data_IF_521925405294
#
_entry.id   IF_521925405294
#
_cell.length_a   1.000
_cell.length_b   1.000
_cell.length_c   1.000
_cell.angle_alpha   90.00
_cell.angle_beta   90.00
_cell.angle_gamma   90.00
#
_symmetry.space_group_name_H-M   'P 1'
#
loop_
_entity.id
_entity.type
_entity.pdbx_description
1 polymer ?
#
# COMPACT_ATOMS: atom_id res chain seq x y z
N UNK A 1 23.69 -4.66 18.90
CA UNK A 1 22.81 -4.53 17.75
C UNK A 1 22.27 -2.85 18.09
N UNK A 2 22.67 -1.79 16.98
CA UNK A 2 22.30 -0.94 16.76
C UNK A 2 20.90 -0.39 16.13
N UNK A 3 20.32 0.25 16.72
CA UNK A 3 18.80 0.60 16.44
C UNK A 3 18.59 1.91 16.74
N UNK A 4 17.79 2.66 15.86
CA UNK A 4 17.28 3.96 16.31
C UNK A 4 16.59 4.04 17.56
N UNK A 5 16.14 4.53 18.10
CA UNK A 5 15.35 4.32 19.75
C UNK A 5 14.00 4.90 18.91
N UNK A 6 13.75 5.27 18.03
CA UNK A 6 12.45 5.73 17.39
C UNK A 6 11.94 4.64 16.32
N UNK A 7 12.65 3.71 16.08
CA UNK A 7 12.32 2.56 15.03
C UNK A 7 11.68 1.09 16.11
N UNK A 8 11.85 1.12 17.68
CA UNK A 8 11.84 0.16 18.50
C UNK A 8 10.50 -0.35 18.63
N UNK A 9 9.19 0.60 17.86
CA UNK A 9 7.75 0.47 17.83
C UNK A 9 7.30 -0.03 16.76
N UNK A 10 8.84 -0.04 15.79
CA UNK A 10 8.01 -1.11 14.73
C UNK A 10 8.57 -2.64 14.53
N UNK A 11 9.79 -2.76 15.77
CA UNK A 11 10.03 -4.22 15.93
C UNK A 11 9.06 -5.01 16.73
N UNK A 12 8.97 -5.83 15.59
CA UNK A 12 7.93 -7.13 16.05
C UNK A 12 6.50 -6.25 15.70
N UNK A 13 6.01 -5.50 15.09
CA UNK A 13 4.43 -4.52 14.61
C UNK A 13 3.93 -5.87 13.56
N UNK A 14 2.90 -6.02 13.52
CA UNK A 14 1.97 -6.98 13.30
C UNK A 14 0.63 -6.27 12.53
N UNK A 15 1.11 -5.90 11.16
CA UNK A 15 -0.23 -5.32 10.62
C UNK A 15 -1.30 -6.71 10.03
N UNK A 16 -2.39 -5.93 10.87
CA UNK A 16 -3.41 -6.89 10.38
C UNK A 16 -4.18 -6.11 8.90
N UNK A 17 -4.08 -4.96 8.65
CA UNK A 17 -4.30 -4.47 7.04
C UNK A 17 -3.69 -3.71 7.09
N UNK A 18 -2.74 -2.84 5.51
CA UNK A 18 -2.30 -1.58 5.33
C UNK A 18 -2.65 -1.29 4.18
N UNK A 19 -3.46 0.00 3.47
CA UNK A 19 -4.04 0.36 2.48
C UNK A 19 -3.07 1.81 2.26
N UNK A 20 -2.95 1.59 1.42
CA UNK A 20 -2.33 2.95 0.55
C UNK A 20 -3.25 3.83 -0.58
N UNK A 21 -3.11 5.02 -1.02
CA UNK A 21 -3.83 5.45 -2.23
C UNK A 21 -3.08 6.67 -2.40
N UNK A 22 -2.61 6.98 -3.42
CA UNK A 22 -2.35 8.77 -4.26
C UNK A 22 -3.46 8.87 -4.59
N UNK A 23 -3.71 10.33 -3.83
CA UNK A 23 -4.55 11.58 -4.01
C UNK A 23 -4.04 12.40 -4.94
N UNK A 24 -4.80 12.28 -6.80
CA UNK A 24 -4.74 13.18 -6.84
C UNK A 24 -4.64 14.69 -6.82
N UNK A 25 -3.87 15.61 -7.29
CA UNK A 25 -3.90 17.22 -6.78
C UNK A 25 -5.23 17.63 -7.32
N UNK A 26 -5.96 17.57 -8.34
CA UNK A 26 -7.07 18.10 -9.00
C UNK A 26 -8.62 17.82 -7.95
N UNK A 27 -8.50 17.00 -7.19
CA UNK A 27 -9.31 16.64 -6.07
C UNK A 27 -9.50 17.51 -4.76
N UNK A 28 -8.29 18.35 -5.09
CA UNK A 28 -7.88 18.98 -4.05
C UNK A 28 -8.52 20.52 -4.57
N UNK A 29 -8.96 20.96 -5.71
CA UNK A 29 -9.42 21.94 -6.29
C UNK A 29 -10.97 22.10 -6.17
N UNK A 30 -11.73 23.29 -6.45
CA UNK A 30 -13.11 23.61 -6.98
C UNK A 30 -14.02 22.94 -6.13
N UNK A 31 -14.60 22.30 -6.69
CA UNK A 31 -15.94 21.49 -6.35
C UNK A 31 -15.78 20.35 -5.93
N UNK A 32 -14.43 19.48 -6.67
CA UNK A 32 -13.66 18.24 -6.42
C UNK A 32 -13.30 18.22 -4.53
N UNK A 33 -12.84 19.24 -4.22
CA UNK A 33 -12.39 19.30 -2.96
C UNK A 33 -13.30 18.94 -1.73
N UNK A 34 -14.83 19.67 -2.26
CA UNK A 34 -15.21 19.06 -0.64
C UNK A 34 -16.27 18.30 -1.32
N UNK A 35 -16.16 17.40 -2.30
CA UNK A 35 -16.58 16.22 -2.61
C UNK A 35 -15.54 14.91 -1.64
N UNK A 36 -13.91 15.70 -2.00
CA UNK A 36 -12.99 14.33 -1.22
C UNK A 36 -12.98 14.97 0.02
N UNK A 37 -13.15 15.40 0.97
CA UNK A 37 -13.37 15.86 2.15
C UNK A 37 -14.53 15.00 2.80
N UNK A 38 -15.66 15.02 2.02
CA UNK A 38 -16.64 14.55 2.43
C UNK A 38 -16.80 12.62 2.14
N UNK A 39 -15.30 12.14 0.95
CA UNK A 39 -15.26 11.26 1.26
C UNK A 39 -14.36 10.27 1.96
N UNK A 40 -13.27 11.67 2.49
CA UNK A 40 -12.37 11.53 3.41
C UNK A 40 -13.46 11.35 5.01
N UNK A 41 -14.00 11.89 5.45
CA UNK A 41 -14.64 12.33 6.44
C UNK A 41 -15.53 10.71 6.71
N UNK A 42 -16.57 10.60 5.62
CA UNK A 42 -16.93 9.35 5.67
C UNK A 42 -16.07 8.08 6.01
N UNK A 43 -14.78 7.71 5.17
CA UNK A 43 -13.63 6.69 5.20
C UNK A 43 -13.07 6.90 6.60
N UNK A 44 -13.00 8.10 7.19
CA UNK A 44 -12.16 8.35 8.83
C UNK A 44 -13.37 7.51 10.05
N UNK A 45 -14.68 7.66 9.09
CA UNK A 45 -15.66 7.33 10.36
C UNK A 45 -15.77 5.24 10.26
N UNK A 46 -14.79 5.28 9.52
CA UNK A 46 -14.92 3.34 9.62
C UNK A 46 -13.67 3.25 10.53
N UNK A 47 -12.38 3.85 10.00
CA UNK A 47 -11.44 4.60 10.12
C UNK A 47 -10.05 5.10 10.33
N UNK A 48 -9.36 5.40 11.06
CA UNK A 48 -8.30 6.46 11.10
C UNK A 48 -7.55 6.47 9.56
N UNK A 49 -8.03 7.99 8.49
CA UNK A 49 -7.46 8.35 7.53
C UNK A 49 -6.15 9.24 7.68
N UNK A 50 -4.92 8.64 7.18
CA UNK A 50 -3.72 9.41 7.49
C UNK A 50 -3.15 9.98 5.67
N UNK A 51 -2.82 11.75 5.89
CA UNK A 51 -2.55 12.44 4.78
C UNK A 51 -1.30 12.23 4.85
N UNK A 52 -0.50 11.73 3.47
CA UNK A 52 1.14 12.27 4.08
C UNK A 52 0.77 13.39 2.56
N UNK A 53 1.30 14.14 2.93
CA UNK A 53 0.88 15.78 2.08
C UNK A 53 2.59 15.45 1.14
N UNK A 54 2.60 15.06 -0.26
CA UNK A 54 3.69 14.55 -1.37
C UNK A 54 4.58 15.92 -1.25
N UNK A 55 5.63 16.57 -0.80
CA UNK A 55 5.94 18.05 -1.12
C UNK A 55 7.23 17.41 -2.07
N UNK A 56 7.72 16.05 -2.48
CA UNK A 56 8.96 16.32 -3.10
C UNK A 56 8.74 16.67 -4.39
N UNK A 57 8.06 17.02 -4.95
CA UNK A 57 8.22 18.18 -5.88
C UNK A 57 8.55 19.63 -5.89
N UNK A 58 8.14 19.93 -4.69
CA UNK A 58 7.81 21.67 -4.56
C UNK A 58 9.22 21.91 -4.67
N UNK A 59 9.58 23.22 -5.43
CA UNK A 59 10.56 24.05 -5.92
C UNK A 59 11.71 23.27 -6.68
N UNK A 60 11.53 22.35 -7.67
CA UNK A 60 12.24 21.39 -8.09
C UNK A 60 12.05 21.35 -9.36
N UNK A 61 13.12 21.91 -10.31
CA UNK A 61 12.69 22.26 -12.18
C UNK A 61 12.59 21.09 -12.84
N UNK A 62 11.68 21.68 -13.52
CA UNK A 62 11.53 20.87 -14.76
C UNK A 62 11.88 20.03 -14.88
N UNK A 63 13.32 19.85 -15.36
CA UNK A 63 14.42 19.04 -15.92
C UNK A 63 14.63 17.72 -14.89
N UNK A 64 14.48 18.44 -13.09
CA UNK A 64 14.37 17.40 -12.26
C UNK A 64 13.28 16.56 -12.18
N UNK A 65 12.34 17.28 -12.76
CA UNK A 65 11.14 16.61 -12.94
C UNK A 65 10.83 15.45 -14.20
N UNK A 66 11.10 15.83 -14.68
CA UNK A 66 11.68 15.08 -16.10
C UNK A 66 12.21 13.85 -16.32
N UNK A 67 13.18 14.06 -15.51
CA UNK A 67 14.05 13.36 -15.02
C UNK A 67 13.48 11.95 -14.22
N UNK A 68 12.70 12.30 -13.23
CA UNK A 68 11.49 11.68 -12.09
C UNK A 68 10.83 10.74 -13.32
N UNK A 69 10.23 11.19 -14.03
CA UNK A 69 9.32 10.56 -14.70
C UNK A 69 9.66 9.33 -15.70
N UNK A 70 11.12 9.41 -15.67
CA UNK A 70 12.03 8.51 -16.58
C UNK A 70 12.68 7.19 -15.77
N UNK A 71 11.50 7.09 -14.12
CA UNK A 71 12.40 6.47 -13.74
C UNK A 71 11.34 5.09 -13.59
N UNK A 72 11.26 4.05 -13.01
CA UNK A 72 10.52 2.57 -12.23
C UNK A 72 8.98 3.22 -11.38
N UNK A 73 9.29 4.31 -11.10
CA UNK A 73 8.17 5.00 -10.01
C UNK A 73 7.00 4.68 -10.46
N UNK A 74 5.61 4.75 -9.79
CA UNK A 74 4.92 4.79 -10.76
C UNK A 74 3.95 6.13 -10.73
N UNK A 75 3.70 6.55 -12.28
CA UNK A 75 3.76 8.11 -12.47
C UNK A 75 2.49 8.57 -11.97
N UNK A 76 1.84 7.72 -11.34
CA UNK A 76 0.73 8.29 -10.59
C UNK A 76 1.59 9.98 -9.01
N UNK A 77 2.32 9.23 -8.87
CA UNK A 77 2.94 10.09 -7.78
C UNK A 77 3.58 11.46 -8.69
N UNK A 78 3.44 11.88 -9.39
CA UNK A 78 3.74 12.98 -10.30
C UNK A 78 2.69 14.03 -10.51
N UNK A 79 1.15 12.94 -10.21
CA UNK A 79 0.09 14.14 -10.15
C UNK A 79 -0.13 13.48 -8.50
N UNK A 80 0.04 12.98 -7.49
CA UNK A 80 -0.67 13.25 -6.48
C UNK A 80 -0.43 14.26 -5.68
N UNK A 81 -1.31 14.92 -5.07
CA UNK A 81 -0.90 16.03 -3.89
C UNK A 81 -0.77 15.22 -2.40
N UNK A 82 -0.95 13.72 -1.80
CA UNK A 82 -1.04 13.19 -1.24
C UNK A 82 -1.13 12.12 -1.42
N UNK A 83 0.02 11.09 0.14
CA UNK A 83 -0.26 9.62 -0.12
C UNK A 83 -1.78 9.87 1.13
N UNK A 84 -2.41 8.96 0.68
CA UNK A 84 -3.55 8.60 1.97
C UNK A 84 -3.16 7.07 2.40
N UNK A 85 -3.53 6.80 3.83
CA UNK A 85 -2.81 5.63 4.59
C UNK A 85 -4.01 5.69 5.62
N UNK A 86 -4.27 4.07 5.69
CA UNK A 86 -5.60 3.38 6.22
C UNK A 86 -5.09 2.05 6.56
N UNK A 87 -4.02 1.97 7.98
CA UNK A 87 -3.75 1.01 8.03
C UNK A 87 -4.20 0.49 10.05
N UNK A 88 -4.07 -1.09 10.07
CA UNK A 88 -4.33 -1.41 11.28
C UNK A 88 -3.14 -2.28 12.19
N UNK A 89 -2.74 -2.38 12.88
CA UNK A 89 -1.87 -3.35 13.49
C UNK A 89 -1.56 -3.68 15.09
N UNK A 90 -0.99 -4.61 15.51
CA UNK A 90 -1.06 -5.02 16.82
C UNK A 90 0.63 -5.20 17.00
N UNK A 91 1.13 -5.34 18.47
CA UNK A 91 2.39 -5.73 19.17
C UNK A 91 2.20 -7.29 19.48
N UNK A 92 1.58 -7.93 18.42
CA UNK A 92 1.12 -9.40 18.54
C UNK A 92 2.41 -9.94 17.78
N UNK A 93 3.34 -11.31 19.04
CA UNK A 93 4.61 -12.02 18.22
C UNK A 93 4.13 -13.08 18.14
N UNK A 94 3.61 -13.97 16.88
CA UNK A 94 3.66 -15.35 16.92
C UNK A 94 4.44 -16.46 17.59
N UNK A 95 3.48 -17.29 18.02
CA UNK A 95 4.66 -18.02 18.60
C UNK A 95 5.29 -18.40 19.44
N UNK A 96 5.41 -16.55 20.19
CA UNK A 96 5.67 -16.72 21.93
C UNK A 96 4.47 -16.14 22.88
N UNK A 97 4.71 -16.92 23.53
CA UNK A 97 3.96 -17.58 24.61
C UNK A 97 3.48 -16.28 25.74
N UNK A 98 1.95 -15.54 25.60
CA UNK A 98 1.86 -14.83 26.45
C UNK A 98 1.93 -13.33 25.51
N UNK A 99 2.23 -13.44 24.13
CA UNK A 99 2.03 -12.28 22.89
C UNK A 99 1.48 -12.95 21.57
N UNK A 100 0.61 -13.54 21.67
CA UNK A 100 0.04 -14.50 20.82
C UNK A 100 -0.66 -13.15 19.86
N UNK A 101 -1.03 -12.62 18.63
CA UNK A 101 -1.63 -12.10 18.18
C UNK A 101 -2.95 -12.58 18.70
N UNK A 102 -4.31 -11.35 18.62
CA UNK A 102 -6.02 -11.40 18.96
C UNK A 102 -6.61 -11.34 17.48
N UNK A 103 -6.29 -12.69 17.34
CA UNK A 103 -6.89 -13.07 15.59
C UNK A 103 -8.20 -12.82 15.29
N UNK A 104 -9.39 -12.21 16.77
CA UNK A 104 -10.63 -11.46 16.26
C UNK A 104 -10.61 -10.21 16.49
N UNK A 105 -9.68 -9.52 16.97
CA UNK A 105 -9.23 -8.25 16.85
C UNK A 105 -9.08 -7.85 15.88
N UNK A 106 -7.78 -8.82 15.18
CA UNK A 106 -6.91 -8.59 13.27
C UNK A 106 -8.40 -8.37 12.57
N UNK A 107 -9.18 -9.48 12.56
CA UNK A 107 -9.75 -9.42 11.82
C UNK A 107 -10.83 -8.52 11.82
N UNK A 108 -11.59 -7.89 13.36
CA UNK A 108 -12.21 -6.88 13.25
C UNK A 108 -11.78 -5.65 12.83
N UNK A 109 -10.83 -5.52 13.00
CA UNK A 109 -9.67 -4.02 12.49
C UNK A 109 -9.71 -3.75 11.11
N UNK A 110 -9.03 -5.21 10.75
CA UNK A 110 -8.97 -5.48 8.89
C UNK A 110 -10.09 -4.98 8.55
N UNK A 111 -11.22 -5.68 8.60
CA UNK A 111 -12.35 -5.63 8.33
C UNK A 111 -12.96 -4.05 8.19
N UNK A 112 -12.69 -3.14 8.84
CA UNK A 112 -12.48 -1.91 9.28
C UNK A 112 -11.98 -1.18 8.38
N UNK A 113 -11.00 -1.46 8.59
CA UNK A 113 -9.94 -0.82 7.08
C UNK A 113 -9.87 -0.92 6.21
N UNK A 114 -10.20 -2.10 5.35
CA UNK A 114 -11.21 -2.13 4.57
C UNK A 114 -12.14 -1.52 3.62
N UNK A 115 -13.26 -1.39 4.89
CA UNK A 115 -14.30 -0.85 4.19
C UNK A 115 -14.02 0.74 3.83
N UNK A 116 -13.10 1.39 4.70
CA UNK A 116 -12.24 2.99 4.72
C UNK A 116 -11.64 2.97 3.92
N UNK A 117 -10.86 1.62 3.25
CA UNK A 117 -10.02 2.14 2.06
C UNK A 117 -11.16 1.89 1.11
N UNK A 118 -11.76 1.16 0.54
CA UNK A 118 -12.96 0.98 -0.12
C UNK A 118 -13.66 2.07 -0.79
N UNK A 119 -13.86 2.94 0.24
CA UNK A 119 -14.40 4.72 0.06
C UNK A 119 -13.51 5.20 0.01
N UNK A 120 -11.75 5.38 -0.20
CA UNK A 120 -11.25 6.31 -0.96
C UNK A 120 -10.88 5.56 -2.25
N UNK A 121 -10.58 4.40 -2.52
CA UNK A 121 -10.35 3.69 -3.45
C UNK A 121 -11.61 4.07 -4.94
N UNK A 122 -12.87 3.56 -4.33
CA UNK A 122 -14.12 4.01 -5.40
C UNK A 122 -14.08 5.79 -5.54
N UNK A 123 -13.68 6.49 -4.76
CA UNK A 123 -13.24 8.40 -5.17
C UNK A 123 -12.31 8.52 -5.90
N UNK A 124 -11.13 7.38 -5.73
CA UNK A 124 -10.01 7.83 -7.05
C UNK A 124 -9.58 6.57 -7.86
N UNK A 125 -10.37 6.48 -8.91
CA UNK A 125 -10.48 5.49 -9.40
C UNK A 125 -8.80 5.65 -10.45
N UNK A 126 -7.82 4.90 -10.55
CA UNK A 126 -6.77 4.38 -11.66
C UNK A 126 -5.29 5.25 -10.77
N UNK A 127 -5.95 6.36 -9.41
CA UNK A 127 -4.58 6.85 -8.72
C UNK A 127 -3.53 6.07 -7.92
N UNK A 128 -3.98 4.48 -8.43
CA UNK A 128 -2.52 4.05 -7.68
C UNK A 128 -2.47 3.57 -5.97
N UNK A 129 -1.53 2.58 -5.79
CA UNK A 129 -0.90 3.20 -4.64
C UNK A 129 0.09 2.78 -4.53
N UNK A 130 0.79 2.61 -3.24
CA UNK A 130 2.54 3.40 -2.89
C UNK A 130 3.07 1.37 -2.56
N UNK A 131 3.82 1.09 -3.11
CA UNK A 131 4.40 -0.55 -3.20
C UNK A 131 4.59 -1.02 -2.06
N UNK A 132 5.33 -0.09 -1.42
CA UNK A 132 5.53 0.00 -0.04
C UNK A 132 5.52 -0.13 1.78
N UNK A 133 3.90 0.29 0.73
CA UNK A 133 3.31 0.17 1.93
C UNK A 133 1.80 -0.02 1.84
N UNK A 134 1.24 -0.64 1.26
CA UNK A 134 0.06 -1.36 0.48
C UNK A 134 -0.30 -3.02 1.31
N UNK A 135 -1.42 -3.24 0.37
CA UNK A 135 -2.26 -4.32 1.29
C UNK A 135 -1.73 -5.59 0.40
N UNK A 136 -1.47 -6.42 1.33
CA UNK A 136 -0.78 -7.81 0.92
C UNK A 136 -1.67 -8.61 -0.34
N UNK A 137 -3.22 -8.48 0.16
CA UNK A 137 -3.86 -8.29 -1.07
C UNK A 137 -4.27 -7.74 -2.35
N UNK A 138 -3.41 -6.60 -2.13
CA UNK A 138 -4.02 -5.33 -3.06
C UNK A 138 -4.50 -5.80 -4.83
N UNK A 139 -5.26 -6.16 -5.07
CA UNK A 139 -6.09 -5.90 -6.43
C UNK A 139 -5.57 -5.60 -7.58
N UNK A 140 -5.24 -6.06 -9.14
CA UNK A 140 -4.35 -5.60 -10.03
C UNK A 140 -3.06 -4.50 -9.21
N UNK A 141 -2.34 -5.17 -8.35
CA UNK A 141 -1.30 -4.37 -8.39
C UNK A 141 -0.41 -4.34 -9.29
N UNK A 142 -0.14 -4.61 -10.17
CA UNK A 142 0.76 -4.34 -11.61
C UNK A 142 0.53 -2.95 -11.89
N UNK A 143 -0.93 -2.21 -11.78
CA UNK A 143 -1.29 -1.24 -12.75
C UNK A 143 -1.08 -0.21 -11.47
N UNK A 144 -1.61 -1.10 -9.88
CA UNK A 144 -1.86 0.02 -8.64
C UNK A 144 -0.79 0.83 -8.42
N UNK A 145 0.97 -0.29 -8.32
CA UNK A 145 1.84 -0.03 -7.81
C UNK A 145 2.64 0.40 -9.20
N UNK A 146 2.67 -0.02 -10.47
CA UNK A 146 3.41 0.96 -11.40
C UNK A 146 2.86 1.18 -12.78
N UNK A 147 1.53 1.28 -12.83
CA UNK A 147 0.64 2.39 -13.44
C UNK A 147 1.78 1.67 -15.02
N UNK A 148 1.58 2.48 -16.47
CA UNK A 148 1.91 2.38 -17.05
C UNK A 148 3.43 1.91 -17.44
N UNK A 149 4.72 1.85 -16.54
CA UNK A 149 5.69 1.54 -16.49
C UNK A 149 5.55 -0.41 -16.46
N UNK A 150 4.60 -0.66 -15.49
CA UNK A 150 4.56 -2.01 -15.70
C UNK A 150 5.02 -2.95 -16.71
N UNK A 151 4.28 -2.61 -18.00
CA UNK A 151 5.17 -3.43 -19.24
C UNK A 151 6.38 -3.37 -19.38
N UNK A 152 6.64 -2.25 -19.44
CA UNK A 152 8.62 -2.04 -19.64
C UNK A 152 9.22 -2.82 -18.09
N UNK A 153 8.84 -2.68 -17.00
CA UNK A 153 9.68 -3.61 -16.05
C UNK A 153 9.80 -4.78 -16.28
N UNK A 154 8.70 -5.40 -16.78
CA UNK A 154 8.85 -7.05 -16.81
C UNK A 154 9.30 -7.24 -18.13
N UNK A 155 9.50 -6.64 -19.35
CA UNK A 155 10.19 -6.73 -20.24
C UNK A 155 11.68 -6.54 -19.32
N UNK A 156 12.10 -5.66 -18.78
CA UNK A 156 13.89 -5.35 -17.99
C UNK A 156 13.70 -6.87 -17.02
N UNK A 157 12.77 -7.55 -16.24
CA UNK A 157 12.87 -8.48 -15.48
C UNK A 157 13.22 -10.02 -16.42
N UNK A 158 12.66 -10.01 -17.40
CA UNK A 158 12.78 -11.02 -18.22
C UNK A 158 14.50 -11.06 -18.68
N UNK A 159 14.78 -9.80 -18.98
CA UNK A 159 16.20 -9.97 -19.80
C UNK A 159 17.15 -10.15 -18.92
N UNK A 160 16.91 -9.52 -17.25
CA UNK A 160 18.28 -9.63 -16.20
C UNK A 160 18.09 -10.97 -15.27
N UNK A 161 16.44 -11.64 -15.39
CA UNK A 161 16.61 -12.73 -14.28
C UNK A 161 15.40 -13.73 -15.05
N UNK A 162 15.95 -14.38 -16.37
CA UNK A 162 15.19 -15.12 -16.85
C UNK A 162 14.83 -16.61 -16.66
N UNK A 163 15.41 -16.66 -15.60
CA UNK A 163 14.80 -17.93 -14.52
C UNK A 163 14.42 -17.66 -13.47
N UNK A 164 13.65 -16.66 -13.51
CA UNK A 164 12.78 -16.21 -12.25
C UNK A 164 13.39 -16.18 -10.51
N UNK A 165 14.87 -16.08 -10.54
CA UNK A 165 15.38 -16.33 -9.24
C UNK A 165 15.07 -15.26 -7.87
N UNK A 166 14.74 -14.00 -8.38
CA UNK A 166 14.17 -13.22 -7.15
C UNK A 166 12.77 -12.66 -7.80
N UNK A 167 12.12 -13.40 -6.90
CA UNK A 167 10.82 -13.29 -6.61
C UNK A 167 10.29 -13.04 -5.40
N UNK A 168 9.27 -12.03 -5.19
CA UNK A 168 8.59 -11.68 -4.08
C UNK A 168 7.03 -11.77 -4.51
N UNK A 169 6.27 -11.96 -3.03
CA UNK A 169 4.84 -11.43 -3.09
C UNK A 169 4.92 -10.02 -4.16
N UNK A 170 3.55 -9.88 -5.09
CA UNK A 170 3.94 -8.52 -5.92
C UNK A 170 4.72 -7.98 -6.75
N UNK A 171 6.01 -8.65 -6.75
CA UNK A 171 7.04 -8.29 -7.62
C UNK A 171 6.92 -8.26 -8.83
N UNK A 172 7.31 -7.36 -9.69
CA UNK A 172 7.53 -7.87 -11.51
C UNK A 172 8.03 -9.14 -11.48
N UNK A 173 6.42 -9.75 -12.31
CA UNK A 173 6.91 -10.69 -12.84
C UNK A 173 6.38 -11.87 -11.87
N UNK A 174 5.71 -11.25 -10.86
CA UNK A 174 5.55 -12.68 -9.73
C UNK A 174 4.08 -12.81 -10.32
N UNK A 175 3.17 -12.72 -11.26
CA UNK A 175 1.67 -13.70 -11.40
C UNK A 175 1.33 -14.61 -11.45
N UNK A 176 2.76 -15.83 -11.90
CA UNK A 176 2.65 -17.03 -11.21
C UNK A 176 3.00 -17.86 -10.20
N UNK A 177 3.19 -16.85 -8.98
CA UNK A 177 3.84 -17.10 -7.93
C UNK A 177 2.77 -16.95 -7.37
N UNK A 178 2.16 -18.42 -6.68
CA UNK A 178 0.94 -18.56 -5.85
C UNK A 178 1.58 -17.76 -4.22
N UNK A 179 0.92 -17.12 -3.86
CA UNK A 179 1.40 -16.70 -2.15
C UNK A 179 1.25 -18.38 -1.87
N UNK A 180 2.13 -18.76 -0.70
CA UNK A 180 2.32 -19.70 0.20
C UNK A 180 0.83 -19.48 0.66
N UNK A 181 0.00 -20.46 0.71
CA UNK A 181 -1.02 -20.93 1.31
C UNK A 181 -1.29 -20.60 2.60
N UNK A 182 -2.33 -19.60 2.89
CA UNK A 182 -2.27 -19.19 4.25
C UNK A 182 -3.29 -20.47 5.16
N UNK A 183 -1.93 -20.93 5.84
CA UNK A 183 -2.21 -22.54 5.96
C UNK A 183 -3.30 -22.34 6.86
N UNK A 184 -4.43 -23.03 6.22
CA UNK A 184 -5.54 -22.97 6.82
C UNK A 184 -5.63 -23.26 7.93
N UNK A 185 -5.68 -23.18 9.34
CA UNK A 185 -6.20 -23.52 11.01
C UNK A 185 -7.41 -24.16 10.99
N UNK A 186 -7.28 -24.91 9.85
CA UNK A 186 -8.49 -26.42 9.90
C UNK A 186 -7.88 -27.29 10.81
N UNK A 187 -6.90 -27.37 11.64
CA UNK A 187 -6.30 -28.33 12.11
C UNK A 187 -8.06 -29.52 12.66
N UNK A 188 -8.34 -30.29 12.17
CA UNK A 188 -8.96 -31.14 13.33
C UNK A 188 -8.64 -31.51 14.20
N UNK A 189 -8.69 -31.69 15.41
CA UNK A 189 -8.90 -32.19 16.40
C UNK A 189 -9.68 -33.70 16.19
N UNK A 190 -8.56 -34.72 16.47
CA UNK A 190 -9.18 -36.19 16.78
C UNK A 190 -8.48 -36.35 18.38
#
# INVERSE_FOLDING_TARGET
QFWWAGDAEQVSTYWYAYHSRWIPLELFEGAHARQLAATLFEASRRWTVGLHFNKAQAGASADAVERGRRTAMNPAVFRAAALAIIAAGGDGAPGVPGHEPDAAEARAARDRVDAAARIVREATPGAGSYVNETDYFEPNWQSEFWGENYARLLQIKRIYDPHNMFTCHHCVGSEGVIPARAVSASGRAR
#
